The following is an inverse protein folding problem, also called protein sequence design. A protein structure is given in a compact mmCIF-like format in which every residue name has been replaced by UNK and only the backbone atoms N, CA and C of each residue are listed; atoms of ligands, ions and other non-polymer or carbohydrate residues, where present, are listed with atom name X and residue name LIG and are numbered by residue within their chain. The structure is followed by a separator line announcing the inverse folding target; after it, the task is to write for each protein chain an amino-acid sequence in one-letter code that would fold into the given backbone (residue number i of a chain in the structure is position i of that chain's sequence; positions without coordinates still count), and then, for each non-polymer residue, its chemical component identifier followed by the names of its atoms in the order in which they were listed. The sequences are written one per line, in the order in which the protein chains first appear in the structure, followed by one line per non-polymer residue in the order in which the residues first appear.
data_IF_306815412538
#
_entry.id   IF_306815412538
#
_cell.length_a   1.000
_cell.length_b   1.000
_cell.length_c   1.000
_cell.angle_alpha   90.00
_cell.angle_beta   90.00
_cell.angle_gamma   90.00
#
_symmetry.space_group_name_H-M   'P 1'
#
loop_
_entity.id
_entity.type
_entity.pdbx_description
1 polymer ?
#
# COMPACT_ATOMS: atom_id res chain seq x y z
N UNK A 1 -7.69 15.88 -3.52
CA UNK A 1 -7.78 16.32 -2.28
C UNK A 1 -8.80 17.54 -2.57
N UNK A 2 -8.07 18.21 -3.10
CA UNK A 2 -8.96 19.47 -3.39
C UNK A 2 -10.19 19.66 -4.18
N UNK A 3 -10.28 18.52 -5.17
CA UNK A 3 -11.42 18.10 -6.00
C UNK A 3 -12.82 17.96 -5.33
N UNK A 4 -12.62 17.68 -4.06
CA UNK A 4 -14.24 17.56 -3.10
C UNK A 4 -13.57 18.06 -1.63
N UNK A 5 -13.41 19.23 -1.19
CA UNK A 5 -13.48 20.02 -0.03
C UNK A 5 -14.32 19.06 0.77
N UNK A 6 -13.46 18.81 2.27
CA UNK A 6 -14.32 18.30 3.02
C UNK A 6 -14.07 19.12 4.47
N UNK A 7 -15.19 19.53 5.76
CA UNK A 7 -15.48 19.83 6.13
C UNK A 7 -15.15 19.40 7.59
N UNK A 8 -14.56 18.90 8.85
CA UNK A 8 -15.07 17.76 9.88
C UNK A 8 -16.22 18.69 10.25
N UNK A 9 -17.09 17.79 10.85
CA UNK A 9 -18.55 17.53 11.54
C UNK A 9 -18.63 16.47 13.05
N UNK A 10 -19.12 17.19 13.79
CA UNK A 10 -19.53 16.78 15.25
C UNK A 10 -20.86 16.63 15.08
N UNK A 11 -21.49 15.26 15.16
CA UNK A 11 -22.50 14.67 15.24
C UNK A 11 -22.78 13.79 16.74
N UNK A 12 -23.83 14.42 17.52
CA UNK A 12 -24.56 14.19 19.10
C UNK A 12 -25.87 13.53 18.52
N UNK A 13 -25.81 12.01 18.81
CA UNK A 13 -26.88 11.67 18.88
C UNK A 13 -27.62 12.46 20.05
N UNK A 14 -29.45 11.92 19.85
CA UNK A 14 -30.31 12.29 20.52
C UNK A 14 -30.55 11.13 22.19
N UNK A 15 -29.78 10.20 22.02
CA UNK A 15 -30.07 9.46 22.87
C UNK A 15 -29.06 10.07 24.35
N UNK A 16 -29.57 9.74 25.73
CA UNK A 16 -28.79 10.33 26.75
C UNK A 16 -27.36 9.45 26.91
N UNK A 17 -26.48 10.21 26.95
CA UNK A 17 -24.87 9.46 27.09
C UNK A 17 -24.32 8.83 25.77
N UNK A 18 -24.69 9.27 24.77
CA UNK A 18 -23.87 9.33 23.30
C UNK A 18 -22.68 10.12 23.25
N UNK A 19 -21.81 9.02 23.30
CA UNK A 19 -20.53 9.85 22.69
C UNK A 19 -20.47 11.04 21.17
N UNK A 20 -20.03 12.00 21.32
CA UNK A 20 -20.05 12.81 20.10
C UNK A 20 -19.30 11.68 18.90
N UNK A 21 -19.74 12.16 17.86
CA UNK A 21 -18.95 11.13 16.55
C UNK A 21 -18.66 12.31 15.75
N UNK A 22 -17.48 12.18 15.53
CA UNK A 22 -16.93 13.12 14.26
C UNK A 22 -16.38 11.95 12.78
N UNK A 23 -16.81 13.51 11.85
CA UNK A 23 -16.91 12.90 10.43
C UNK A 23 -16.47 13.29 9.68
N UNK A 24 -15.85 13.36 8.45
CA UNK A 24 -15.96 14.20 7.04
C UNK A 24 -16.86 13.81 6.39
N UNK A 25 -17.59 15.41 6.15
CA UNK A 25 -18.67 15.71 5.33
C UNK A 25 -18.03 17.02 4.03
N UNK A 26 -18.71 16.13 2.68
CA UNK A 26 -18.22 16.47 1.87
C UNK A 26 -18.95 18.07 0.99
N UNK A 27 -18.24 19.18 0.80
CA UNK A 27 -19.24 20.12 0.11
C UNK A 27 -20.03 19.28 -1.36
N UNK A 28 -21.35 19.84 -1.06
CA UNK A 28 -22.51 19.40 -2.13
C UNK A 28 -21.61 19.97 -4.05
N UNK A 29 -22.14 18.96 -4.62
CA UNK A 29 -21.88 19.11 -5.80
C UNK A 29 -21.05 18.59 -6.60
N UNK A 30 -20.10 18.05 -6.38
CA UNK A 30 -18.71 17.18 -6.30
C UNK A 30 -18.86 16.02 -7.48
N UNK A 31 -18.99 15.84 -8.74
CA UNK A 31 -19.44 14.94 -9.41
C UNK A 31 -18.95 13.13 -8.81
N UNK A 32 -19.72 11.80 -9.10
CA UNK A 32 -19.01 10.73 -8.09
C UNK A 32 -17.68 10.54 -8.33
N UNK A 33 -17.24 10.07 -9.33
CA UNK A 33 -15.52 10.04 -9.92
C UNK A 33 -14.65 11.20 -9.32
N UNK A 34 -14.94 12.88 -8.86
CA UNK A 34 -13.95 13.31 -8.23
C UNK A 34 -13.88 12.96 -6.57
N UNK A 35 -15.11 12.83 -6.11
CA UNK A 35 -15.59 12.35 -5.07
C UNK A 35 -14.84 11.20 -4.41
N UNK A 36 -14.54 9.82 -5.46
CA UNK A 36 -13.79 9.05 -5.03
C UNK A 36 -12.49 9.72 -5.05
N UNK A 37 -11.78 10.42 -6.09
CA UNK A 37 -10.05 10.69 -6.50
C UNK A 37 -9.84 11.31 -5.51
N UNK A 38 -10.83 12.45 -4.46
CA UNK A 38 -10.74 12.93 -3.51
C UNK A 38 -10.27 12.60 -2.37
N UNK A 39 -11.16 11.13 -1.91
CA UNK A 39 -11.08 10.42 -1.14
C UNK A 39 -9.92 9.44 -0.76
N UNK A 40 -9.72 9.15 -1.79
CA UNK A 40 -8.25 8.09 -2.16
C UNK A 40 -6.82 9.01 -2.03
N UNK A 41 -6.55 10.40 -2.38
CA UNK A 41 -5.74 11.51 -2.16
C UNK A 41 -5.79 11.74 -1.10
N UNK A 42 -7.14 12.22 -0.20
CA UNK A 42 -7.29 12.63 1.43
C UNK A 42 -6.07 10.88 2.43
N UNK A 43 -7.26 10.11 1.91
CA UNK A 43 -6.41 8.95 2.79
C UNK A 43 -4.84 8.40 2.20
N UNK A 44 -4.29 8.98 0.93
CA UNK A 44 -2.98 8.39 0.74
C UNK A 44 -1.94 9.90 1.16
N UNK A 45 -2.51 10.64 1.84
CA UNK A 45 -1.93 12.32 2.48
C UNK A 45 -1.68 11.83 3.19
N UNK A 46 -3.01 11.33 4.30
CA UNK A 46 -3.30 11.17 6.16
C UNK A 46 -2.11 9.58 5.74
N UNK A 47 -1.90 8.85 5.42
CA UNK A 47 -1.17 7.60 5.24
C UNK A 47 0.33 7.97 4.94
N UNK A 48 0.94 8.96 3.78
CA UNK A 48 1.94 9.29 3.66
C UNK A 48 2.31 10.28 4.86
N UNK A 49 1.86 11.03 5.83
CA UNK A 49 2.04 11.52 6.91
C UNK A 49 2.11 11.45 7.97
N UNK A 50 1.80 10.18 8.45
CA UNK A 50 1.19 9.59 9.52
C UNK A 50 2.49 8.15 9.69
N UNK A 51 2.07 7.82 10.90
CA UNK A 51 3.47 7.02 11.22
C UNK A 51 3.82 5.61 10.47
N UNK A 52 2.59 5.22 9.67
CA UNK A 52 2.41 4.19 9.22
C UNK A 52 3.62 4.29 7.80
N UNK A 53 4.12 5.53 7.32
CA UNK A 53 5.33 5.65 6.65
C UNK A 53 5.99 5.03 6.33
N UNK A 54 6.71 4.71 7.49
CA UNK A 54 7.95 4.12 8.10
C UNK A 54 7.81 2.75 7.79
N UNK A 55 6.67 2.51 7.71
CA UNK A 55 6.52 0.76 7.73
C UNK A 55 6.13 0.40 6.19
N UNK A 56 5.87 1.31 5.16
CA UNK A 56 6.13 1.21 3.52
C UNK A 56 6.87 0.78 3.31
N UNK A 57 7.01 -0.60 2.67
CA UNK A 57 8.61 -1.32 1.95
C UNK A 57 8.20 -1.63 0.30
N UNK A 58 8.64 -1.45 -0.67
CA UNK A 58 8.77 -1.86 -1.80
C UNK A 58 9.18 -3.78 -1.53
N UNK A 59 8.14 -4.20 -2.52
CA UNK A 59 8.30 -5.91 -2.57
C UNK A 59 9.65 -5.78 -3.57
N UNK A 60 10.62 -6.45 -2.91
CA UNK A 60 11.66 -7.43 -3.84
C UNK A 60 11.44 -8.44 -4.09
N UNK A 61 10.39 -8.95 -4.63
CA UNK A 61 10.46 -9.91 -5.63
C UNK A 61 10.02 -9.53 -6.98
N UNK A 62 11.27 -10.65 -8.29
CA UNK A 62 10.94 -10.41 -9.27
C UNK A 62 10.12 -9.77 -10.32
N UNK A 63 9.71 -8.68 -10.98
CA UNK A 63 8.88 -8.29 -11.43
C UNK A 63 7.17 -7.77 -10.37
N UNK A 64 7.95 -7.65 -9.24
CA UNK A 64 6.74 -7.47 -8.30
C UNK A 64 6.58 -5.41 -8.75
N UNK A 65 5.69 -5.24 -8.40
CA UNK A 65 5.56 -3.14 -8.61
C UNK A 65 4.83 -2.91 -7.59
N UNK A 66 4.54 -3.49 -6.94
CA UNK A 66 3.75 -3.16 -5.60
C UNK A 66 4.22 -2.79 -4.06
N UNK A 67 3.60 -1.77 -3.40
CA UNK A 67 4.16 -1.71 -2.17
C UNK A 67 3.67 -2.58 -1.10
N UNK A 68 3.94 -3.01 0.66
CA UNK A 68 3.49 -3.20 1.08
C UNK A 68 4.19 -2.37 2.31
N UNK A 69 2.80 -2.73 3.78
CA UNK A 69 3.19 -2.35 4.84
C UNK A 69 4.12 -3.57 5.65
N UNK A 70 4.96 -3.40 5.81
CA UNK A 70 6.35 -4.28 6.90
C UNK A 70 5.28 -4.57 7.98
N UNK A 71 4.70 -5.63 8.58
CA UNK A 71 4.59 -5.79 10.01
C UNK A 71 5.51 -6.57 10.82
N UNK A 72 5.94 -7.08 10.40
CA UNK A 72 7.94 -7.94 10.65
C UNK A 72 8.60 -7.33 10.86
N UNK A 73 9.90 -7.21 11.33
CA UNK A 73 11.23 -7.35 10.99
C UNK A 73 11.77 -7.65 9.79
N UNK A 74 11.39 -9.34 10.10
CA UNK A 74 11.61 -10.48 8.84
C UNK A 74 11.07 -10.12 7.42
N UNK A 75 9.82 -9.28 7.20
CA UNK A 75 8.77 -9.22 5.98
C UNK A 75 10.03 -8.42 4.98
N UNK A 76 10.01 -9.12 3.33
CA UNK A 76 11.01 -8.49 2.38
C UNK A 76 9.88 -8.46 1.28
N UNK A 77 8.90 -9.84 1.66
CA UNK A 77 7.85 -9.52 0.02
C UNK A 77 6.09 -9.25 0.73
N UNK A 78 5.54 -8.40 -0.11
CA UNK A 78 4.18 -8.12 0.26
C UNK A 78 3.24 -9.41 0.07
N UNK A 79 3.59 -10.82 -0.49
CA UNK A 79 2.71 -11.60 0.05
C UNK A 79 3.69 -13.05 -0.19
N UNK A 80 3.33 -14.55 0.37
CA UNK A 80 3.77 -15.68 0.22
C UNK A 80 4.33 -15.87 -0.86
N UNK A 81 3.63 -15.80 -1.96
CA UNK A 81 3.81 -16.17 -3.08
C UNK A 81 5.04 -15.10 -4.03
N UNK A 82 5.15 -14.05 -3.20
CA UNK A 82 6.08 -13.17 -3.85
C UNK A 82 7.49 -13.59 -3.26
N UNK A 83 7.39 -14.19 -2.00
CA UNK A 83 9.03 -14.90 -1.82
C UNK A 83 9.12 -16.14 -2.53
N UNK A 84 8.10 -16.99 -2.81
CA UNK A 84 8.60 -18.16 -3.56
C UNK A 84 8.98 -17.59 -5.28
N UNK A 85 8.20 -16.79 -5.81
CA UNK A 85 9.01 -16.25 -6.91
C UNK A 85 10.03 -16.01 -6.61
N UNK A 86 10.61 -15.24 -5.64
CA UNK A 86 12.01 -14.46 -5.32
C UNK A 86 12.99 -15.99 -5.07
N UNK A 87 12.36 -17.24 -4.57
CA UNK A 87 13.11 -18.38 -4.30
C UNK A 87 13.37 -19.08 -5.57
N UNK A 88 12.53 -19.14 -6.30
CA UNK A 88 12.66 -19.98 -7.85
C UNK A 88 13.09 -18.69 -8.68
N UNK A 89 13.46 -17.45 -9.26
CA UNK A 89 14.43 -16.84 -9.88
C UNK A 89 15.79 -17.26 -9.28
N UNK A 90 16.06 -17.16 -7.97
CA UNK A 90 17.52 -17.45 -7.04
C UNK A 90 17.85 -19.22 -7.54
N UNK A 91 16.99 -19.54 -7.70
CA UNK A 91 17.40 -21.22 -8.14
C UNK A 91 17.94 -21.17 -9.88
N UNK A 92 16.91 -20.48 -10.45
CA UNK A 92 17.12 -20.59 -11.85
C UNK A 92 18.54 -19.75 -12.43
N UNK A 93 18.65 -19.02 -11.49
CA UNK A 93 19.93 -17.95 -11.71
C UNK A 93 21.54 -19.06 -11.33
N UNK A 94 21.32 -19.51 -10.51
CA UNK A 94 22.27 -20.64 -9.73
C UNK A 94 22.80 -21.10 -11.09
N UNK A 95 21.16 -22.32 -11.62
CA UNK A 95 21.35 -23.27 -12.51
C UNK A 95 21.75 -22.93 -14.06
N UNK A 96 21.19 -21.28 -14.48
CA UNK A 96 22.24 -20.77 -15.49
C UNK A 96 23.65 -20.28 -15.18
N UNK A 97 23.98 -19.67 -14.22
CA UNK A 97 25.47 -19.48 -14.04
C UNK A 97 26.18 -20.61 -13.92
N UNK A 98 25.86 -21.90 -13.60
CA UNK A 98 26.47 -22.76 -13.42
C UNK A 98 26.48 -23.64 -15.11
N UNK A 99 25.45 -23.31 -16.12
CA UNK A 99 25.48 -24.03 -16.83
C UNK A 99 27.32 -23.02 -17.65
N UNK A 100 26.73 -21.41 -17.55
CA UNK A 100 28.28 -20.74 -18.53
C UNK A 100 29.14 -20.79 -18.01
N UNK A 101 29.64 -21.21 -16.82
CA UNK A 101 30.51 -21.44 -16.34
C UNK A 101 31.24 -23.25 -16.89
N UNK A 102 30.50 -23.79 -16.93
CA UNK A 102 31.29 -25.14 -17.59
C UNK A 102 31.97 -24.82 -19.19
N UNK A 103 33.54 -25.37 -18.62
CA UNK A 103 33.92 -25.06 -19.51
C UNK A 103 33.63 -25.41 -21.18
N UNK A 104 33.91 -24.47 -22.13
CA UNK A 104 33.54 -24.95 -23.27
C UNK A 104 34.32 -25.46 -23.65
N UNK A 105 34.30 -27.25 -24.25
CA UNK A 105 35.08 -27.96 -24.72
C UNK A 105 35.14 -28.20 -25.85
N UNK A 106 36.98 -26.98 -26.21
CA UNK A 106 37.13 -27.36 -27.63
C UNK A 106 37.53 -28.95 -28.29
#
# INVERSE_FOLDING_TARGET
AALCPVVPVLTWAAADGAEPAAHEATAAGAAPADRLVAALARAAIGFLAGEDRRRLRACHAPRCVRYFLKEHPRQEWCTPSCGNRARVARHHERHNSRAERAPHSA
#
